data_IF_558973470277
#
_entry.id   IF_558973470277
#
_cell.length_a   1.000
_cell.length_b   1.000
_cell.length_c   1.000
_cell.angle_alpha   90.00
_cell.angle_beta   90.00
_cell.angle_gamma   90.00
#
_symmetry.space_group_name_H-M   'P 1'
#
loop_
_entity.id
_entity.type
_entity.pdbx_description
1 polymer ?
#
# COMPACT_ATOMS: atom_id res chain seq x y z
N UNK A 1 -28.05 -16.42 -10.00
CA UNK A 1 -28.47 -15.09 -9.98
C UNK A 1 -27.76 -14.40 -10.05
N UNK A 2 -26.60 -13.91 -10.72
CA UNK A 2 -24.75 -13.23 -10.57
C UNK A 2 -25.26 -11.81 -10.07
N UNK A 3 -25.52 -11.79 -8.65
CA UNK A 3 -25.31 -10.03 -8.40
C UNK A 3 -23.79 -9.39 -8.54
N UNK A 4 -24.14 -8.74 -9.55
CA UNK A 4 -23.00 -7.81 -9.95
C UNK A 4 -23.13 -6.92 -9.01
N UNK A 5 -21.83 -6.54 -8.27
CA UNK A 5 -22.23 -5.26 -7.41
C UNK A 5 -20.74 -4.57 -8.33
N UNK A 6 -21.70 -3.43 -9.02
CA UNK A 6 -21.15 -2.32 -9.92
C UNK A 6 -20.84 -1.52 -8.94
N UNK A 7 -19.16 -0.87 -9.10
CA UNK A 7 -18.77 -0.05 -8.62
C UNK A 7 -19.10 0.86 -7.30
N UNK A 8 -18.78 0.63 -6.44
CA UNK A 8 -19.06 1.45 -5.49
C UNK A 8 -18.57 2.75 -5.22
N UNK A 9 -18.50 3.98 -4.48
CA UNK A 9 -17.67 4.81 -4.11
C UNK A 9 -16.84 4.70 -3.60
N UNK A 10 -15.77 5.10 -3.10
CA UNK A 10 -15.13 4.86 -1.52
C UNK A 10 -14.06 3.94 -1.63
N UNK A 11 -13.84 4.08 -3.13
CA UNK A 11 -12.07 3.25 -3.42
C UNK A 11 -10.82 3.85 -2.05
N UNK A 12 -10.40 4.92 -2.22
CA UNK A 12 -9.78 5.12 -0.81
C UNK A 12 -10.25 4.79 0.43
N UNK A 13 -11.12 4.49 0.65
CA UNK A 13 -11.96 3.97 1.68
C UNK A 13 -12.05 2.26 2.16
N UNK A 14 -11.48 1.33 1.09
CA UNK A 14 -11.43 0.46 1.14
C UNK A 14 -9.95 0.07 1.62
N UNK A 15 -10.23 -1.50 2.54
CA UNK A 15 -9.21 -1.44 4.01
C UNK A 15 -7.69 -1.81 3.05
N UNK A 16 -7.82 -2.42 1.91
CA UNK A 16 -7.15 -3.02 1.20
C UNK A 16 -5.93 -1.53 0.41
N UNK A 17 -6.29 -1.02 0.31
CA UNK A 17 -5.97 0.45 -0.51
C UNK A 17 -5.69 0.91 0.91
N UNK A 18 -6.21 1.36 1.75
CA UNK A 18 -5.27 1.47 2.87
C UNK A 18 -4.24 2.13 3.70
N UNK A 19 -4.21 0.08 3.51
CA UNK A 19 -2.63 -0.57 3.97
C UNK A 19 -1.95 -0.29 3.00
N UNK A 20 -2.27 -0.32 1.54
CA UNK A 20 -0.97 0.21 0.67
C UNK A 20 -0.76 1.86 1.15
N UNK A 21 -2.02 2.69 0.74
CA UNK A 21 -1.19 4.08 1.59
C UNK A 21 -0.40 4.16 2.69
N UNK A 22 -1.20 3.42 3.83
CA UNK A 22 -0.20 3.62 4.96
C UNK A 22 1.05 2.76 4.92
N UNK A 23 1.49 2.36 3.90
CA UNK A 23 3.02 1.50 3.95
C UNK A 23 3.63 2.65 3.37
N UNK A 24 2.75 3.41 2.09
CA UNK A 24 3.44 4.77 1.00
C UNK A 24 3.79 5.65 2.35
N UNK A 25 2.62 6.47 2.83
CA UNK A 25 2.75 7.24 3.85
C UNK A 25 3.95 6.93 5.01
N UNK A 26 3.63 5.98 5.86
CA UNK A 26 4.92 5.59 6.43
C UNK A 26 6.52 5.27 6.13
N UNK A 27 6.76 4.96 4.95
CA UNK A 27 7.92 4.64 3.94
C UNK A 27 8.32 5.92 4.22
N UNK A 28 7.62 7.25 3.93
CA UNK A 28 7.81 8.90 3.51
C UNK A 28 8.09 9.63 5.24
N UNK A 29 7.10 9.09 5.52
CA UNK A 29 6.84 9.70 7.34
C UNK A 29 6.82 8.89 7.92
N UNK A 30 7.88 7.79 8.76
CA UNK A 30 7.65 6.98 9.82
C UNK A 30 7.49 7.96 10.95
N UNK A 31 7.32 9.07 11.30
CA UNK A 31 6.83 9.53 12.32
C UNK A 31 4.99 9.69 12.13
N UNK A 32 4.48 9.01 11.25
CA UNK A 32 3.17 9.08 10.97
C UNK A 32 2.79 7.96 11.94
N UNK A 33 2.29 8.19 13.32
CA UNK A 33 2.10 7.29 14.07
C UNK A 33 0.44 6.62 13.75
N UNK A 34 -0.36 7.46 12.89
CA UNK A 34 -1.56 6.68 12.03
C UNK A 34 -1.42 5.60 11.02
N UNK A 35 -0.42 5.83 10.50
CA UNK A 35 -0.12 5.14 8.94
C UNK A 35 1.06 3.83 10.11
N UNK A 36 1.44 3.97 10.47
CA UNK A 36 2.44 3.22 11.59
C UNK A 36 1.60 1.99 12.59
N UNK A 37 0.72 2.38 13.16
CA UNK A 37 -0.26 2.07 13.88
C UNK A 37 -1.17 1.16 12.92
N UNK A 38 -1.73 0.96 12.05
CA UNK A 38 -2.05 0.46 10.38
C UNK A 38 -1.59 -0.56 10.18
N UNK A 39 -0.12 -0.05 9.99
CA UNK A 39 0.59 -1.29 9.80
C UNK A 39 0.89 -2.65 10.31
N UNK A 40 0.55 -2.47 11.66
CA UNK A 40 1.23 -3.03 12.63
C UNK A 40 0.08 -4.19 12.81
N UNK A 41 -1.00 -3.65 12.58
CA UNK A 41 -2.49 -4.77 12.65
C UNK A 41 -2.61 -5.75 11.47
N UNK A 42 -1.52 -5.35 10.65
CA UNK A 42 -1.33 -6.79 9.25
C UNK A 42 -1.02 -8.10 9.91
N UNK A 43 -1.58 -8.65 8.94
CA UNK A 43 -0.86 -10.33 9.32
C UNK A 43 0.75 -10.44 9.50
N UNK A 44 1.05 -9.93 8.88
CA UNK A 44 2.12 -9.96 8.48
C UNK A 44 3.42 -9.67 9.75
N UNK A 45 2.45 -8.50 10.81
CA UNK A 45 3.36 -8.38 11.73
C UNK A 45 2.76 -8.66 12.78
N UNK A 46 1.01 -8.68 13.04
CA UNK A 46 0.03 -9.54 13.70
C UNK A 46 0.13 -8.53 15.19
N UNK A 47 0.29 -7.13 15.50
CA UNK A 47 0.13 -6.83 16.68
C UNK A 47 -1.49 -6.17 16.99
N UNK A 48 -1.88 -7.02 17.99
CA UNK A 48 -3.06 -6.05 18.16
C UNK A 48 -3.41 -4.42 18.53
N UNK A 49 -4.40 -3.82 18.35
CA UNK A 49 -4.73 -2.79 18.28
C UNK A 49 -4.52 -2.05 19.80
N UNK A 50 -4.48 -2.73 20.76
CA UNK A 50 -4.65 -2.14 22.27
C UNK A 50 -2.85 -2.27 22.35
N UNK A 51 -2.32 -2.83 21.85
CA UNK A 51 -0.77 -3.29 22.07
C UNK A 51 -0.36 -2.08 21.44
N UNK A 52 -0.74 -1.84 20.11
CA UNK A 52 -0.16 -0.55 19.11
C UNK A 52 -0.83 0.63 19.81
N UNK A 53 -1.92 0.73 20.65
CA UNK A 53 -2.30 2.12 21.19
C UNK A 53 -1.34 2.26 22.64
N UNK A 54 -1.28 1.40 23.13
CA UNK A 54 -0.50 1.59 24.05
C UNK A 54 1.24 2.48 23.97
N UNK A 55 1.57 1.24 22.81
CA UNK A 55 3.17 2.21 22.53
C UNK A 55 2.57 3.19 21.98
N UNK A 56 2.10 3.60 20.97
CA UNK A 56 1.35 4.98 20.35
C UNK A 56 1.43 6.22 21.74
N UNK A 57 1.14 6.15 22.41
CA UNK A 57 0.63 6.19 24.02
C UNK A 57 1.95 6.39 24.88
N UNK A 58 2.68 5.73 24.83
CA UNK A 58 4.07 5.31 25.61
C UNK A 58 5.14 6.23 24.78
N UNK A 59 5.40 6.18 23.57
CA UNK A 59 6.28 7.23 22.49
C UNK A 59 5.88 8.62 23.20
N UNK A 60 4.35 9.17 22.74
CA UNK A 60 3.63 10.53 23.46
C UNK A 60 4.45 10.95 24.73
N UNK A 61 4.56 10.18 25.88
CA UNK A 61 4.65 10.49 27.07
C UNK A 61 6.00 10.36 27.13
N UNK A 62 7.20 9.97 26.64
CA UNK A 62 8.56 10.11 26.46
C UNK A 62 8.68 10.80 25.33
N UNK A 63 8.06 11.35 24.51
CA UNK A 63 8.28 12.85 23.45
C UNK A 63 8.79 11.96 22.56
N UNK A 64 9.04 11.09 22.02
CA UNK A 64 9.61 10.06 20.44
C UNK A 64 8.72 10.01 19.94
N UNK A 65 8.84 9.55 18.74
CA UNK A 65 7.96 8.63 17.66
C UNK A 65 7.74 7.42 18.17
N UNK A 66 6.83 6.88 17.34
CA UNK A 66 6.27 5.72 17.90
C UNK A 66 7.34 4.80 17.18
N UNK A 67 7.90 4.91 16.25
CA UNK A 67 8.58 4.42 14.90
C UNK A 67 10.03 3.88 16.24
N UNK A 68 10.45 5.26 16.58
CA UNK A 68 11.94 4.96 17.60
C UNK A 68 11.71 4.68 18.80
N UNK A 69 10.19 3.80 19.33
CA UNK A 69 9.72 3.18 20.50
C UNK A 69 9.95 2.15 19.71
N UNK A 70 9.36 1.28 19.04
CA UNK A 70 9.12 0.35 18.05
C UNK A 70 10.78 -0.33 17.44
N UNK A 71 11.32 0.00 16.80
CA UNK A 71 12.91 -0.01 17.06
C UNK A 71 13.53 -0.60 17.90
N UNK A 72 13.17 -0.37 19.35
CA UNK A 72 13.79 -0.79 20.56
C UNK A 72 12.88 -1.92 21.15
N UNK A 73 11.77 -2.36 20.18
CA UNK A 73 10.83 -3.46 20.85
C UNK A 73 11.72 -4.63 20.45
N UNK A 74 11.14 -5.38 22.04
CA UNK A 74 11.33 -6.98 21.72
C UNK A 74 10.19 -7.77 20.85
N UNK A 75 9.57 -7.48 20.74
CA UNK A 75 8.23 -8.27 19.79
C UNK A 75 8.49 -7.76 18.65
N UNK A 76 8.42 -9.31 17.65
CA UNK A 76 8.80 -10.06 16.53
C UNK A 76 7.93 -9.10 15.69
N UNK A 77 6.75 -8.71 15.48
CA UNK A 77 6.22 -8.06 14.69
C UNK A 77 6.42 -6.40 14.54
N UNK A 78 6.48 -6.13 15.45
CA UNK A 78 7.97 -4.42 15.51
C UNK A 78 8.73 -4.51 15.45
N UNK A 79 9.52 -5.42 15.53
CA UNK A 79 10.99 -5.53 15.17
C UNK A 79 11.29 -5.71 12.97
N UNK A 80 10.07 -6.57 12.89
CA UNK A 80 10.09 -7.00 11.20
C UNK A 80 9.49 -5.49 10.84
N UNK A 81 8.39 -4.74 11.20
CA UNK A 81 7.81 -3.70 10.40
C UNK A 81 9.02 -3.07 10.51
N UNK A 82 9.91 -1.98 11.55
CA UNK A 82 10.71 -1.79 11.39
C UNK A 82 11.88 -1.98 10.15
N UNK A 83 12.22 -2.94 10.55
CA UNK A 83 13.14 -3.28 9.52
C UNK A 83 12.93 -3.31 8.05
N UNK A 84 11.46 -3.68 8.12
CA UNK A 84 10.92 -3.41 6.43
C UNK A 84 10.43 -2.19 6.16
N UNK A 85 10.00 -0.97 7.05
CA UNK A 85 9.90 0.33 6.74
C UNK A 85 11.61 0.93 6.57
N UNK A 86 12.65 0.63 7.56
CA UNK A 86 13.99 0.80 7.03
C UNK A 86 14.48 0.80 5.65
N UNK A 87 14.36 -0.95 5.34
CA UNK A 87 14.71 -1.16 4.17
C UNK A 87 14.14 -0.11 3.06
N UNK A 88 12.32 -0.04 2.81
CA UNK A 88 11.75 0.88 1.94
C UNK A 88 12.12 2.13 1.46
N UNK A 89 12.74 2.72 3.19
CA UNK A 89 12.95 4.36 3.08
C UNK A 89 14.76 4.73 2.45
N UNK A 90 15.28 3.00 2.50
CA UNK A 90 16.16 3.25 1.88
C UNK A 90 16.23 3.82 0.41
N UNK A 91 15.32 2.39 0.02
CA UNK A 91 14.77 2.09 -1.42
C UNK A 91 14.42 3.28 -1.93
N UNK A 92 13.33 4.30 -1.09
CA UNK A 92 12.68 5.56 -1.95
C UNK A 92 13.71 6.30 -2.35
N UNK A 93 14.63 6.47 -2.11
CA UNK A 93 15.77 7.23 -2.73
C UNK A 93 16.76 7.01 -3.75
N UNK A 94 16.64 5.72 -4.73
CA UNK A 94 16.79 5.90 -5.55
C UNK A 94 15.67 4.96 -6.50
N UNK A 95 14.79 4.51 -5.97
CA UNK A 95 13.51 4.17 -6.89
C UNK A 95 12.43 4.93 -7.69
N UNK A 96 11.80 4.93 -8.62
CA UNK A 96 10.16 5.78 -8.60
C UNK A 96 9.80 5.06 -7.60
N UNK A 97 8.26 5.62 -7.60
CA UNK A 97 7.17 4.90 -6.83
C UNK A 97 6.46 3.70 -7.30
N UNK A 98 6.33 3.58 -8.65
CA UNK A 98 5.92 2.43 -9.40
C UNK A 98 7.01 1.01 -8.85
N UNK A 99 8.38 1.45 -8.74
CA UNK A 99 8.85 0.30 -8.49
C UNK A 99 9.17 0.10 -7.22
N UNK A 100 9.33 1.04 -6.52
CA UNK A 100 8.85 1.00 -4.79
C UNK A 100 7.84 0.36 -4.77
N UNK A 101 6.38 0.87 -5.04
CA UNK A 101 5.30 0.07 -4.65
C UNK A 101 5.46 -1.31 -5.00
N UNK A 102 5.34 -1.80 -6.36
CA UNK A 102 6.09 -3.04 -6.68
C UNK A 102 6.52 -4.14 -5.52
N UNK A 103 8.08 -3.10 -4.66
CA UNK A 103 9.11 -4.04 -4.43
C UNK A 103 8.11 -3.87 -2.72
N UNK A 104 7.49 -3.19 -2.31
CA UNK A 104 6.46 -3.22 -1.42
C UNK A 104 5.89 -4.49 -1.12
N UNK A 105 4.49 -4.55 -2.28
CA UNK A 105 3.97 -5.10 -2.61
C UNK A 105 4.77 -7.12 -2.50
N UNK A 106 5.35 -7.33 -3.07
CA UNK A 106 6.29 -8.50 -3.07
C UNK A 106 7.12 -8.68 -2.06
N UNK A 107 8.12 -8.00 -1.45
CA UNK A 107 8.31 -8.18 0.01
C UNK A 107 7.75 -8.49 1.29
N UNK A 108 6.83 -7.57 1.00
CA UNK A 108 5.53 -7.73 2.28
C UNK A 108 4.73 -8.85 1.57
N UNK A 109 4.72 -9.54 1.08
CA UNK A 109 3.90 -10.81 0.58
C UNK A 109 2.19 -9.88 0.70
N UNK A 110 2.37 -8.73 0.23
CA UNK A 110 0.57 -8.05 0.79
C UNK A 110 -0.38 -8.55 -0.11
N UNK A 111 0.03 -9.09 -1.23
CA UNK A 111 -1.16 -10.32 -2.00
C UNK A 111 -1.14 -11.41 -1.85
N UNK A 112 -0.13 -11.83 -0.63
CA UNK A 112 -0.84 -13.51 -0.26
C UNK A 112 -2.22 -13.00 0.17
N UNK A 113 -2.78 -13.54 -0.38
CA UNK A 113 -4.32 -13.80 -0.28
C UNK A 113 -5.20 -14.42 1.16
N UNK A 114 -4.48 -15.26 1.50
CA UNK A 114 -4.66 -16.63 2.25
C UNK A 114 -5.27 -15.89 3.66
N UNK A 115 -5.19 -14.89 3.79
CA UNK A 115 -6.32 -13.89 5.22
C UNK A 115 -7.40 -13.70 4.49
N UNK A 116 -8.10 -13.51 3.52
CA UNK A 116 -8.98 -13.55 2.88
C UNK A 116 -9.97 -14.77 2.70
N UNK A 117 -11.36 -14.97 3.45
CA UNK A 117 -11.44 -16.07 3.27
C UNK A 117 -12.50 -16.47 2.20
N UNK A 118 -13.54 -15.25 1.25
CA UNK A 118 -14.17 -14.96 0.12
C UNK A 118 -13.04 -15.59 -1.07
N UNK A 119 -13.52 -15.80 -1.88
CA UNK A 119 -12.87 -16.51 -3.16
C UNK A 119 -13.27 -14.70 -4.32
N UNK A 120 -14.28 -13.92 -4.08
CA UNK A 120 -14.97 -12.77 -4.00
C UNK A 120 -14.15 -11.72 -3.44
N UNK A 121 -13.87 -11.86 -2.44
CA UNK A 121 -13.28 -10.98 -1.55
C UNK A 121 -11.64 -10.70 -1.74
N UNK A 122 -11.04 -12.00 -2.12
CA UNK A 122 -9.44 -12.21 -2.92
C UNK A 122 -9.87 -11.84 -4.43
N UNK A 123 -10.78 -11.80 -5.14
CA UNK A 123 -10.65 -10.89 -6.31
C UNK A 123 -10.70 -9.48 -6.14
N UNK A 124 -11.50 -9.07 -5.44
CA UNK A 124 -12.23 -7.69 -5.18
C UNK A 124 -10.59 -6.70 -4.23
N UNK A 125 -9.94 -7.35 -3.43
CA UNK A 125 -8.64 -7.15 -2.72
C UNK A 125 -7.93 -7.24 -4.43
N UNK A 126 -7.59 -8.06 -4.89
CA UNK A 126 -6.46 -8.04 -6.04
C UNK A 126 -6.78 -6.26 -6.95
N UNK A 127 -8.41 -6.51 -7.49
CA UNK A 127 -8.57 -5.58 -8.35
C UNK A 127 -8.61 -4.19 -7.49
N UNK A 128 -8.46 -4.18 -6.44
CA UNK A 128 -7.97 -2.66 -6.20
C UNK A 128 -7.14 -2.25 -5.85
N UNK A 129 -5.94 -2.99 -5.37
CA UNK A 129 -4.56 -3.36 -5.55
C UNK A 129 -4.07 -2.74 -6.83
N UNK A 130 -4.16 -3.81 -7.38
CA UNK A 130 -3.86 -3.07 -9.35
C UNK A 130 -4.62 -1.96 -9.64
N UNK A 131 -5.68 -1.36 -9.26
CA UNK A 131 -6.37 -0.43 -9.26
C UNK A 131 -5.40 0.88 -9.02
N UNK A 132 -4.58 1.18 -7.47
CA UNK A 132 -3.90 1.50 -7.46
C UNK A 132 -2.36 1.49 -7.91
N UNK A 133 -1.88 0.28 -8.24
CA UNK A 133 -0.61 0.47 -9.07
C UNK A 133 -1.20 1.35 -10.43
N UNK A 134 -2.59 0.87 -11.08
CA UNK A 134 -2.59 1.67 -12.41
C UNK A 134 -2.45 3.31 -12.13
N UNK A 135 -2.82 4.20 -11.16
CA UNK A 135 -3.04 5.78 -10.49
C UNK A 135 -1.69 5.68 -10.31
N UNK A 136 -0.78 5.00 -9.73
CA UNK A 136 0.97 5.13 -9.63
C UNK A 136 1.39 5.14 -10.79
N UNK A 137 1.24 4.22 -11.65
CA UNK A 137 1.62 4.60 -13.35
C UNK A 137 1.18 5.45 -13.77
N UNK A 138 -0.43 6.11 -13.65
CA UNK A 138 -0.52 7.15 -14.48
C UNK A 138 0.02 8.54 -14.08
N UNK A 139 0.20 8.59 -12.70
CA UNK A 139 0.81 9.69 -12.05
C UNK A 139 2.73 9.95 -12.42
N UNK A 140 3.27 8.54 -12.80
CA UNK A 140 4.54 8.34 -13.48
C UNK A 140 4.76 8.98 -14.91
N UNK A 141 3.76 9.05 -15.59
CA UNK A 141 3.51 8.90 -16.79
C UNK A 141 3.50 10.63 -16.78
N UNK A 142 2.48 11.11 -16.20
CA UNK A 142 1.99 12.67 -16.05
C UNK A 142 3.22 13.58 -15.93
N UNK A 143 4.14 12.84 -14.84
CA UNK A 143 4.97 14.12 -14.05
C UNK A 143 6.50 13.74 -14.40
N UNK A 144 6.94 14.15 -14.41
CA UNK A 144 8.37 14.06 -14.09
C UNK A 144 9.50 13.85 -12.86
N UNK A 145 8.74 14.07 -12.03
CA UNK A 145 9.44 13.61 -10.21
C UNK A 145 8.68 12.42 -9.87
N UNK A 146 9.18 11.38 -9.54
CA UNK A 146 8.96 9.80 -9.38
C UNK A 146 9.12 9.92 -8.03
N UNK A 147 9.32 10.56 -7.34
CA UNK A 147 9.51 10.30 -6.00
C UNK A 147 8.79 10.24 -5.09
N UNK A 148 8.25 9.14 -3.80
CA UNK A 148 7.72 8.85 -3.15
C UNK A 148 7.01 10.03 -2.83
N UNK A 149 7.68 11.17 -2.35
CA UNK A 149 6.78 12.45 -1.95
C UNK A 149 6.19 13.19 -2.79
N UNK A 150 6.64 13.10 -4.25
CA UNK A 150 5.45 13.62 -5.07
C UNK A 150 4.06 13.09 -5.24
N UNK A 151 4.01 11.62 -5.52
CA UNK A 151 3.03 11.07 -5.42
C UNK A 151 1.93 11.08 -4.55
N UNK A 152 2.74 11.23 -3.15
CA UNK A 152 1.88 11.44 -2.13
C UNK A 152 1.00 13.05 -1.85
N UNK A 153 1.37 13.70 -2.32
CA UNK A 153 1.63 15.27 -2.79
C UNK A 153 0.42 15.36 -3.74
N UNK A 154 0.13 14.83 -5.11
CA UNK A 154 -0.36 14.20 -5.93
C UNK A 154 -1.63 13.68 -5.39
N UNK A 155 -1.67 12.71 -4.86
CA UNK A 155 -2.38 12.12 -4.36
C UNK A 155 -3.46 12.63 -3.14
N UNK A 156 -3.05 13.57 -1.89
CA UNK A 156 -3.39 14.45 -1.33
C UNK A 156 -4.17 15.63 -2.21
N UNK A 157 -3.95 15.93 -2.89
CA UNK A 157 -4.24 17.24 -3.78
C UNK A 157 -5.76 16.42 -4.59
N UNK A 158 -6.07 15.25 -4.86
CA UNK A 158 -6.68 14.40 -5.57
C UNK A 158 -7.93 14.31 -4.69
N UNK A 159 -7.61 13.72 -3.65
CA UNK A 159 -8.63 13.53 -2.80
C UNK A 159 -9.23 15.00 -1.82
N UNK A 160 -8.48 15.81 -1.72
CA UNK A 160 -9.07 16.87 -1.35
C UNK A 160 -10.17 17.87 -2.11
N UNK A 161 -9.83 17.22 -3.67
CA UNK A 161 -10.71 17.85 -4.67
C UNK A 161 -12.23 16.82 -4.79
N UNK A 162 -12.33 16.00 -3.95
CA UNK A 162 -13.08 15.28 -3.67
C UNK A 162 -13.76 13.87 -5.14
N UNK A 163 -12.29 14.30 -5.76
CA UNK A 163 -12.58 13.12 -6.81
C UNK A 163 -12.49 11.72 -6.46
N UNK A 164 -14.03 10.80 -6.42
CA UNK A 164 -14.55 10.89 -5.99
C UNK A 164 -14.42 9.01 -6.90
N UNK A 165 -13.27 7.56 -6.81
CA UNK A 165 -12.50 7.13 -7.79
C UNK A 165 -13.49 5.93 -6.68
N UNK A 166 -14.03 4.95 -7.87
CA UNK A 166 -14.85 3.78 -7.93
C UNK A 166 -13.72 2.56 -7.50
N UNK A 167 -14.41 2.24 -6.76
CA UNK A 167 -14.06 0.73 -6.65
C UNK A 167 -13.90 0.04 -7.86
N UNK A 168 -12.63 -0.81 -7.86
CA UNK A 168 -12.23 -1.37 -8.97
C UNK A 168 -13.55 -2.08 -9.38
N UNK A 169 -13.62 -2.92 -10.91
CA UNK A 169 -14.39 -3.77 -10.95
C UNK A 169 -14.32 -4.80 -10.99
N UNK A 170 -14.96 -6.30 -10.86
CA UNK A 170 -14.68 -7.35 -11.14
C UNK A 170 -14.00 -8.16 -12.55
N UNK A 171 -15.12 -7.58 -13.20
CA UNK A 171 -14.44 -7.31 -14.22
C UNK A 171 -12.97 -7.05 -15.52
N UNK A 172 -12.54 -6.05 -14.67
CA UNK A 172 -10.84 -5.81 -14.79
C UNK A 172 -10.28 -7.06 -13.99
N UNK A 173 -10.38 -7.69 -12.70
CA UNK A 173 -9.72 -8.33 -11.97
C UNK A 173 -9.69 -9.77 -13.01
N UNK A 174 -10.90 -9.87 -13.81
CA UNK A 174 -10.57 -11.22 -14.50
C UNK A 174 -10.08 -11.12 -15.70
N UNK A 175 -9.28 -10.00 -16.30
CA UNK A 175 -8.43 -9.46 -16.99
C UNK A 175 -7.36 -9.42 -16.76
N UNK A 176 -6.96 -9.36 -15.24
CA UNK A 176 -5.38 -8.79 -14.46
C UNK A 176 -4.30 -9.45 -15.10
N UNK A 177 -3.91 -8.88 -16.19
CA UNK A 177 -2.29 -9.13 -15.92
C UNK A 177 -1.55 -9.60 -14.80
N UNK A 178 -0.76 -10.43 -14.40
CA UNK A 178 0.27 -10.55 -13.09
C UNK A 178 0.57 -8.95 -13.43
N UNK A 179 0.59 -8.46 -11.76
CA UNK A 179 1.69 -7.55 -11.80
C UNK A 179 3.09 -7.95 -11.87
N UNK A 180 3.64 -7.27 -13.54
CA UNK A 180 4.76 -7.68 -13.78
C UNK A 180 5.17 -5.90 -14.13
N UNK A 181 6.53 -5.49 -13.95
CA UNK A 181 7.06 -4.38 -13.73
C UNK A 181 7.50 -3.93 -15.55
N UNK A 182 6.99 -2.43 -15.49
CA UNK A 182 7.42 -1.95 -17.01
C UNK A 182 8.68 -2.76 -17.61
N UNK A 183 9.56 -2.77 -16.85
CA UNK A 183 11.03 -2.76 -16.99
C UNK A 183 11.22 -4.41 -17.79
N UNK A 184 10.31 -5.13 -17.24
CA UNK A 184 10.28 -6.97 -17.44
C UNK A 184 9.96 -6.88 -18.92
N UNK A 185 8.50 -5.80 -19.16
CA UNK A 185 7.98 -5.92 -20.47
C UNK A 185 8.69 -5.94 -21.83
N UNK A 186 10.36 -5.06 -21.57
CA UNK A 186 11.33 -4.62 -22.76
C UNK A 186 11.85 -5.98 -23.65
N UNK A 187 11.48 -6.25 -24.03
CA UNK A 187 12.06 -7.52 -25.43
C UNK A 187 10.90 -8.78 -25.36
N UNK A 188 9.85 -8.66 -25.23
CA UNK A 188 8.71 -9.82 -25.24
C UNK A 188 7.41 -9.35 -26.35
N UNK A 189 7.74 -9.91 -27.41
CA UNK A 189 6.13 -9.61 -27.92
C UNK A 189 4.91 -10.33 -27.72
N UNK A 190 4.00 -9.79 -27.23
CA UNK A 190 2.74 -9.96 -26.34
C UNK A 190 1.53 -9.53 -27.76
N UNK A 191 0.83 -10.67 -28.25
CA UNK A 191 -0.19 -9.99 -28.88
C UNK A 191 -0.83 -9.03 -28.64
N UNK A 192 -1.24 -8.29 -27.69
CA UNK A 192 -1.86 -7.54 -27.25
C UNK A 192 -1.28 -6.40 -26.21
N UNK A 193 -0.61 -5.04 -26.30
CA UNK A 193 0.00 -4.48 -25.45
C UNK A 193 -1.02 -3.50 -25.13
N UNK A 194 -1.37 -2.88 -23.88
CA UNK A 194 -2.23 -1.61 -23.11
C UNK A 194 -1.19 -1.16 -22.63
#
# INVERSE_FOLDING_TARGET
>A
VAYQVSGGRGFFQQPEVKDCMAFLRAIESPDDAVCVMRLLGIPRYAIDAVQAGRWAREAREQGVSLFSLLEKSTEEGARRLSTDLRFFSAMRLRLGVDELFFEVMERTRYLDLDRFTGPIERLQVSANVQKLAELVAAFCDEHTDHHLAAFLAHLDATEAAQADEEIASLDDALNAVHLMTVHQAKGLEFGLVV
#
